data_IF_171460460878
#
_entry.id   IF_171460460878
#
_cell.length_a   1.000
_cell.length_b   1.000
_cell.length_c   1.000
_cell.angle_alpha   90.00
_cell.angle_beta   90.00
_cell.angle_gamma   90.00
#
_symmetry.space_group_name_H-M   'P 1'
#
loop_
_entity.id
_entity.type
_entity.pdbx_description
1 polymer ?
#
# COMPACT_ATOMS: atom_id res chain seq x y z
N UNK A 1 31.02 60.84 5.48
CA UNK A 1 31.01 60.96 4.23
C UNK A 1 29.84 60.17 3.85
N UNK A 2 28.80 60.30 3.40
CA UNK A 2 28.72 60.72 1.40
C UNK A 2 29.28 59.53 1.12
N UNK A 3 28.76 58.96 -0.24
CA UNK A 3 27.43 59.56 -0.65
C UNK A 3 27.01 58.16 -1.73
N UNK A 4 25.20 58.05 -2.43
CA UNK A 4 24.68 58.82 -3.12
C UNK A 4 25.03 59.60 -4.41
N UNK A 5 24.18 59.11 -5.54
CA UNK A 5 22.80 58.95 -6.15
C UNK A 5 22.65 57.90 -7.57
N UNK A 6 22.42 57.39 -8.27
CA UNK A 6 20.96 56.64 -7.98
C UNK A 6 19.51 56.23 -9.46
N UNK A 7 19.15 55.02 -9.62
CA UNK A 7 17.87 55.05 -10.29
C UNK A 7 17.81 55.51 -11.83
N UNK A 8 16.90 54.70 -12.77
CA UNK A 8 15.56 55.43 -13.62
C UNK A 8 16.14 55.16 -15.17
N UNK A 9 16.08 55.10 -16.17
CA UNK A 9 14.38 54.85 -16.62
C UNK A 9 15.21 53.84 -18.53
N UNK A 10 14.45 53.09 -18.52
CA UNK A 10 13.04 53.00 -19.23
C UNK A 10 12.33 53.58 -20.74
N UNK A 11 11.71 52.99 -21.89
CA UNK A 11 11.33 53.46 -22.59
C UNK A 11 11.73 54.25 -23.83
N UNK A 12 11.23 54.34 -25.25
CA UNK A 12 11.55 55.03 -26.86
C UNK A 12 12.26 53.88 -27.21
N UNK A 13 11.82 53.57 -28.49
CA UNK A 13 11.17 54.36 -29.30
C UNK A 13 10.90 53.23 -30.14
N UNK A 14 10.16 53.03 -31.17
CA UNK A 14 9.93 52.63 -32.43
C UNK A 14 9.76 53.45 -33.63
N UNK A 15 9.31 52.84 -35.21
CA UNK A 15 9.21 53.50 -36.41
C UNK A 15 10.09 54.69 -37.35
N UNK A 16 11.00 54.02 -38.31
CA UNK A 16 10.39 54.88 -39.51
C UNK A 16 11.51 54.19 -40.38
N UNK A 17 11.46 53.12 -41.62
CA UNK A 17 10.76 53.22 -42.63
C UNK A 17 11.10 53.95 -43.84
N UNK A 18 11.72 53.18 -45.18
CA UNK A 18 11.63 52.87 -46.60
C UNK A 18 12.76 54.09 -46.37
N UNK A 19 13.41 54.40 -48.16
CA UNK A 19 13.26 54.27 -49.12
C UNK A 19 14.34 53.13 -50.69
N UNK A 20 13.78 52.74 -51.53
CA UNK A 20 15.05 52.83 -52.54
C UNK A 20 15.43 53.49 -53.52
N UNK A 21 16.49 53.26 -54.22
CA UNK A 21 16.17 52.45 -55.63
C UNK A 21 17.87 51.18 -55.77
N UNK A 22 17.88 50.66 -56.56
CA UNK A 22 17.69 50.47 -57.66
C UNK A 22 18.02 50.74 -59.23
N UNK A 23 19.50 49.58 -59.67
CA UNK A 23 20.31 49.12 -60.90
C UNK A 23 21.19 48.34 -61.33
N UNK A 24 20.78 48.08 -62.58
CA UNK A 24 21.09 46.50 -63.14
C UNK A 24 21.49 46.81 -64.40
N UNK A 25 22.03 45.76 -65.32
CA UNK A 25 23.14 44.99 -64.80
C UNK A 25 24.88 44.79 -65.80
N UNK A 26 25.57 43.87 -66.00
CA UNK A 26 25.39 43.36 -67.25
C UNK A 26 24.80 41.77 -67.75
N UNK A 27 24.69 41.12 -68.78
CA UNK A 27 24.51 39.89 -68.47
C UNK A 27 25.80 38.95 -69.44
N UNK A 28 25.96 37.59 -68.81
CA UNK A 28 26.89 36.48 -70.00
C UNK A 28 25.95 35.34 -70.18
N UNK A 29 25.74 35.23 -71.03
CA UNK A 29 24.84 34.03 -71.59
C UNK A 29 25.91 32.44 -72.23
N UNK A 30 25.26 31.55 -71.71
CA UNK A 30 26.45 30.33 -71.62
C UNK A 30 25.67 29.28 -71.87
N UNK A 31 25.43 28.42 -72.79
CA UNK A 31 24.44 26.91 -72.91
C UNK A 31 24.66 26.39 -73.03
N UNK A 32 24.58 24.80 -71.69
CA UNK A 32 23.91 23.81 -71.36
C UNK A 32 23.00 22.80 -71.03
N UNK A 33 22.76 22.07 -71.34
CA UNK A 33 21.49 21.21 -71.36
C UNK A 33 21.46 20.43 -70.05
N UNK A 34 20.11 20.33 -69.26
CA UNK A 34 19.56 19.62 -68.35
C UNK A 34 20.04 18.52 -68.13
N UNK A 35 20.40 17.74 -67.17
CA UNK A 35 19.88 16.52 -66.36
C UNK A 35 20.15 16.34 -65.05
N UNK A 36 19.03 16.77 -64.40
CA UNK A 36 18.81 16.83 -62.68
C UNK A 36 17.77 15.95 -62.24
N UNK A 37 18.11 14.80 -61.16
CA UNK A 37 17.09 13.99 -60.68
C UNK A 37 16.37 14.87 -59.77
N UNK A 38 14.69 14.22 -60.20
CA UNK A 38 13.92 14.93 -59.55
C UNK A 38 14.20 14.04 -58.16
N UNK A 39 13.38 15.00 -57.06
CA UNK A 39 13.17 14.72 -55.63
C UNK A 39 12.32 13.18 -55.76
N UNK A 40 12.39 13.02 -54.43
CA UNK A 40 11.77 11.99 -54.31
C UNK A 40 10.47 12.24 -53.97
N UNK A 41 9.03 11.84 -54.36
CA UNK A 41 7.82 12.18 -54.21
C UNK A 41 7.71 12.09 -52.62
N UNK A 42 7.19 12.91 -51.68
CA UNK A 42 6.38 12.60 -50.24
C UNK A 42 5.49 11.11 -50.51
N UNK A 43 4.87 10.51 -49.89
CA UNK A 43 4.13 9.81 -49.94
C UNK A 43 2.86 10.45 -49.42
N UNK A 44 1.71 10.71 -50.33
CA UNK A 44 0.71 11.32 -50.01
C UNK A 44 -0.17 10.60 -49.15
N UNK A 45 -0.77 10.67 -48.03
CA UNK A 45 -1.49 9.95 -47.10
C UNK A 45 -2.72 9.12 -47.33
N UNK A 46 -2.49 7.59 -47.35
CA UNK A 46 -3.87 7.61 -48.08
C UNK A 46 -5.13 7.65 -47.23
N UNK A 47 -6.06 7.94 -48.30
CA UNK A 47 -7.80 8.24 -47.61
C UNK A 47 -7.77 6.94 -46.93
N UNK A 48 -7.14 5.83 -46.96
CA UNK A 48 -7.90 4.62 -45.57
C UNK A 48 -6.89 5.43 -44.37
N UNK A 49 -5.86 6.06 -44.71
CA UNK A 49 -5.52 6.29 -43.38
C UNK A 49 -6.01 7.59 -42.25
N UNK A 50 -6.66 8.46 -43.38
CA UNK A 50 -7.24 9.27 -42.71
C UNK A 50 -8.87 9.62 -42.15
N UNK A 51 -9.11 8.18 -43.13
CA UNK A 51 -10.45 7.87 -42.33
C UNK A 51 -10.09 7.07 -41.07
N UNK A 52 -9.27 6.53 -40.92
CA UNK A 52 -8.93 5.62 -39.29
C UNK A 52 -8.66 6.38 -38.79
N UNK A 53 -7.58 7.68 -39.12
CA UNK A 53 -7.61 9.17 -37.78
C UNK A 53 -8.76 9.57 -37.41
N UNK A 54 -9.17 9.49 -38.29
CA UNK A 54 -10.75 10.45 -38.38
C UNK A 54 -11.60 9.87 -37.33
N UNK A 55 -12.06 8.35 -37.31
CA UNK A 55 -12.95 7.79 -36.87
C UNK A 55 -12.04 7.34 -35.64
N UNK A 56 -10.97 7.07 -35.04
CA UNK A 56 -10.65 6.95 -33.76
C UNK A 56 -10.48 8.26 -32.99
N UNK A 57 -10.01 9.88 -34.13
CA UNK A 57 -10.65 10.90 -33.34
C UNK A 57 -12.52 10.95 -32.35
N UNK A 58 -12.89 10.96 -33.92
CA UNK A 58 -14.73 10.92 -33.21
C UNK A 58 -14.99 9.73 -32.00
N UNK A 59 -14.31 8.61 -31.88
CA UNK A 59 -14.53 7.45 -30.64
C UNK A 59 -13.46 8.07 -29.27
N UNK A 60 -12.64 8.65 -29.47
CA UNK A 60 -12.09 9.81 -28.37
C UNK A 60 -13.29 10.37 -28.05
N UNK A 61 -13.24 11.67 -28.75
CA UNK A 61 -14.49 12.77 -28.52
C UNK A 61 -15.80 12.03 -27.93
N UNK A 62 -16.38 11.37 -28.64
CA UNK A 62 -17.64 10.45 -28.26
C UNK A 62 -17.32 10.07 -26.72
N UNK A 63 -16.97 9.36 -26.71
CA UNK A 63 -15.91 8.36 -25.84
C UNK A 63 -15.94 9.33 -24.23
N UNK A 64 -15.14 10.97 -24.47
CA UNK A 64 -14.82 11.69 -23.71
C UNK A 64 -16.02 12.67 -23.15
N UNK A 65 -17.07 12.79 -24.90
CA UNK A 65 -18.72 13.57 -23.56
C UNK A 65 -18.97 12.57 -22.97
N UNK A 66 -19.18 10.88 -23.46
CA UNK A 66 -20.12 9.89 -22.74
C UNK A 66 -19.32 10.20 -21.21
N UNK A 67 -18.19 10.06 -21.44
CA UNK A 67 -17.69 9.70 -19.99
C UNK A 67 -17.63 11.08 -19.10
N UNK A 68 -17.92 12.44 -19.57
CA UNK A 68 -18.76 13.20 -18.85
C UNK A 68 -19.92 13.61 -18.64
N UNK A 69 -20.82 12.58 -19.15
CA UNK A 69 -22.15 12.75 -17.95
C UNK A 69 -22.48 11.20 -17.77
N UNK A 70 -21.58 10.73 -17.00
CA UNK A 70 -21.74 9.68 -16.01
C UNK A 70 -20.96 10.05 -14.81
N UNK A 71 -21.48 9.59 -13.62
CA UNK A 71 -21.56 9.87 -12.17
C UNK A 71 -20.68 9.08 -11.84
N UNK A 72 -19.52 10.01 -10.70
CA UNK A 72 -17.96 9.71 -10.33
C UNK A 72 -18.30 8.26 -9.77
N UNK A 73 -19.24 7.32 -9.37
CA UNK A 73 -18.82 5.99 -9.42
C UNK A 73 -19.17 4.87 -10.05
N UNK A 74 -19.88 5.29 -11.06
CA UNK A 74 -19.74 4.96 -12.55
C UNK A 74 -18.34 4.58 -13.40
N UNK A 75 -17.87 6.14 -13.48
CA UNK A 75 -16.60 6.59 -13.89
C UNK A 75 -15.78 5.58 -12.90
N UNK A 76 -15.40 5.72 -11.81
CA UNK A 76 -14.78 4.96 -10.90
C UNK A 76 -15.05 3.37 -11.14
N UNK A 77 -15.64 2.75 -11.45
CA UNK A 77 -16.33 1.59 -11.62
C UNK A 77 -15.29 1.26 -13.05
N UNK A 78 -15.50 2.00 -14.15
CA UNK A 78 -14.51 1.81 -15.31
C UNK A 78 -12.85 2.04 -14.85
N UNK A 79 -12.65 2.86 -14.30
CA UNK A 79 -11.26 2.76 -14.26
C UNK A 79 -10.64 1.55 -13.48
N UNK A 80 -11.23 1.32 -12.40
CA UNK A 80 -11.08 0.09 -11.21
C UNK A 80 -11.44 -0.81 -12.50
N UNK A 81 -12.34 -1.16 -13.07
CA UNK A 81 -12.36 -2.52 -14.20
C UNK A 81 -10.88 -2.45 -15.30
N UNK A 82 -10.69 -1.20 -15.75
CA UNK A 82 -9.53 -1.35 -17.03
C UNK A 82 -8.16 -1.50 -16.49
N UNK A 83 -8.06 -1.62 -15.02
CA UNK A 83 -6.77 -1.98 -14.29
C UNK A 83 -6.43 -3.70 -14.60
N UNK A 84 -7.66 -4.15 -14.77
CA UNK A 84 -7.50 -5.54 -15.58
C UNK A 84 -6.92 -6.20 -16.42
N UNK A 85 -6.81 -4.71 -17.59
CA UNK A 85 -6.13 -4.70 -18.42
C UNK A 85 -4.70 -4.53 -18.52
N UNK A 86 -4.54 -4.10 -17.39
CA UNK A 86 -3.06 -3.15 -17.19
C UNK A 86 -1.97 -3.74 -16.68
N UNK A 87 -2.95 -4.82 -15.40
CA UNK A 87 -1.89 -5.45 -15.00
C UNK A 87 -1.36 -6.59 -14.88
N UNK A 88 -2.06 -7.54 -15.99
CA UNK A 88 -0.54 -8.24 -16.52
C UNK A 88 0.39 -7.91 -17.21
N UNK A 89 0.91 -6.92 -17.59
CA UNK A 89 1.49 -6.36 -18.05
C UNK A 89 2.59 -5.91 -17.17
N UNK A 90 2.28 -6.16 -15.61
CA UNK A 90 3.93 -6.12 -14.55
C UNK A 90 4.21 -7.25 -14.38
N UNK A 91 3.72 -8.46 -15.28
CA UNK A 91 4.19 -9.72 -14.84
C UNK A 91 5.42 -9.68 -15.96
N UNK A 92 5.60 -9.11 -16.65
CA UNK A 92 6.76 -9.35 -17.70
C UNK A 92 8.09 -8.24 -17.17
N UNK A 93 7.64 -7.15 -15.63
CA UNK A 93 8.93 -6.74 -15.34
C UNK A 93 9.62 -7.42 -14.14
N UNK A 94 10.86 -6.93 -13.41
CA UNK A 94 11.65 -7.92 -12.13
C UNK A 94 10.28 -7.35 -11.36
N UNK A 95 10.31 -8.41 -10.28
CA UNK A 95 9.17 -8.12 -9.63
C UNK A 95 9.19 -7.04 -8.43
N UNK A 96 10.48 -6.39 -7.96
CA UNK A 96 10.82 -5.45 -7.25
C UNK A 96 10.76 -4.06 -8.39
N UNK A 97 11.10 -4.35 -9.60
CA UNK A 97 10.89 -2.74 -9.93
C UNK A 97 9.53 -2.85 -10.66
N UNK A 98 8.57 -3.87 -10.83
CA UNK A 98 7.07 -3.61 -10.89
C UNK A 98 6.47 -3.12 -9.54
N UNK A 99 7.17 -3.85 -8.26
CA UNK A 99 6.93 -2.97 -7.22
C UNK A 99 6.65 -1.30 -6.53
N UNK A 100 8.22 -1.22 -7.31
CA UNK A 100 8.55 0.42 -6.98
C UNK A 100 7.62 0.96 -7.97
N UNK A 101 7.28 0.48 -9.04
CA UNK A 101 6.39 1.61 -10.00
C UNK A 101 5.31 1.80 -9.99
N UNK A 102 4.46 -0.06 -8.81
CA UNK A 102 3.60 0.43 -8.04
C UNK A 102 3.23 1.48 -7.16
N UNK A 103 3.98 1.22 -6.41
CA UNK A 103 4.21 2.41 -5.25
C UNK A 103 4.43 3.73 -5.70
N UNK A 104 4.95 4.26 -6.62
CA UNK A 104 5.15 5.60 -7.45
C UNK A 104 4.15 5.97 -7.98
N UNK A 105 3.17 4.78 -8.84
CA UNK A 105 1.88 5.53 -9.59
C UNK A 105 1.21 6.13 -8.31
N UNK A 106 1.21 4.50 -7.38
CA UNK A 106 0.06 5.35 -6.08
C UNK A 106 0.48 6.63 -5.30
N UNK A 107 1.72 6.96 -4.72
CA UNK A 107 2.31 8.14 -4.54
C UNK A 107 2.06 9.47 -5.38
N UNK A 108 1.92 8.83 -6.79
CA UNK A 108 1.20 10.62 -7.73
C UNK A 108 0.20 10.24 -7.93
N UNK A 109 -1.15 9.59 -7.37
CA UNK A 109 -2.28 9.64 -7.97
C UNK A 109 -2.40 8.92 -9.05
N UNK A 110 -2.02 8.15 -9.72
CA UNK A 110 -2.00 7.84 -11.13
C UNK A 110 -2.50 5.94 -10.99
N UNK A 111 -3.53 5.94 -9.50
CA UNK A 111 -3.79 4.53 -9.25
C UNK A 111 -5.89 5.54 -9.83
N UNK A 112 -6.52 4.49 -9.76
CA UNK A 112 -8.18 4.51 -9.65
C UNK A 112 -8.09 4.89 -7.96
N UNK A 113 -9.12 6.11 -7.76
CA UNK A 113 -9.48 6.66 -6.73
C UNK A 113 -10.68 5.59 -6.08
N UNK A 114 -11.06 4.99 -5.43
CA UNK A 114 -12.54 4.44 -4.96
C UNK A 114 -13.41 5.68 -4.61
N UNK A 115 -14.84 5.55 -5.18
CA UNK A 115 -15.45 6.61 -4.75
C UNK A 115 -17.14 6.33 -4.85
N UNK A 116 -17.24 5.13 -4.54
CA UNK A 116 -18.34 3.83 -4.06
C UNK A 116 -18.02 3.84 -2.61
N UNK A 117 -19.48 4.17 -1.72
CA UNK A 117 -19.21 4.33 -0.45
C UNK A 117 -19.01 2.44 -0.10
N UNK A 118 -18.37 1.93 0.83
CA UNK A 118 -18.32 1.02 1.02
C UNK A 118 -20.30 0.52 2.06
N UNK A 119 -20.25 -1.11 1.95
CA UNK A 119 -21.19 -1.47 2.55
C UNK A 119 -21.85 -1.42 3.53
N UNK A 120 -22.81 -0.82 4.53
CA UNK A 120 -22.62 -0.63 5.76
C UNK A 120 -22.36 -1.59 6.88
N UNK A 121 -22.56 -3.11 6.27
CA UNK A 121 -22.38 -4.54 6.70
C UNK A 121 -20.73 -4.59 7.01
N UNK A 122 -20.29 -4.62 6.02
CA UNK A 122 -18.41 -4.26 5.97
C UNK A 122 -17.82 -3.25 7.52
N UNK A 123 -19.00 -2.30 7.83
CA UNK A 123 -18.18 -1.72 8.64
C UNK A 123 -18.44 -1.80 10.46
N UNK A 124 -17.27 -1.54 10.79
CA UNK A 124 -16.92 -2.53 12.34
C UNK A 124 -16.02 -1.31 13.33
N UNK A 125 -16.09 -1.65 14.62
CA UNK A 125 -15.62 -0.70 15.22
C UNK A 125 -14.09 -1.42 16.41
N UNK A 126 -12.72 -0.84 16.24
CA UNK A 126 -11.98 -1.43 16.66
C UNK A 126 -11.09 -0.47 17.38
N UNK A 127 -10.52 -1.03 18.01
CA UNK A 127 -9.91 0.46 19.28
C UNK A 127 -10.30 1.49 18.86
N UNK A 128 -11.51 1.98 19.35
CA UNK A 128 -12.35 3.50 19.46
C UNK A 128 -12.27 3.76 18.11
N UNK A 129 -11.86 3.34 17.09
CA UNK A 129 -12.06 3.73 15.69
C UNK A 129 -13.02 3.16 14.63
N UNK A 130 -13.85 3.36 13.77
CA UNK A 130 -14.74 2.81 12.85
C UNK A 130 -14.21 2.65 11.49
N UNK A 131 -13.83 1.28 11.02
CA UNK A 131 -13.41 1.16 10.06
C UNK A 131 -14.36 1.33 9.39
N UNK A 132 -14.16 1.41 7.95
CA UNK A 132 -15.55 1.84 6.34
C UNK A 132 -15.32 0.14 6.19
N UNK A 133 -14.33 -0.60 6.17
CA UNK A 133 -14.67 -2.36 5.95
C UNK A 133 -13.31 -2.85 6.62
N UNK A 134 -13.36 -4.05 6.68
CA UNK A 134 -12.34 -4.67 7.77
C UNK A 134 -11.17 -5.16 6.54
N UNK A 135 -10.75 -4.69 5.10
CA UNK A 135 -9.80 -5.31 4.28
C UNK A 135 -9.11 -4.27 4.27
N UNK A 136 -7.40 -4.64 4.66
CA UNK A 136 -6.57 -3.34 4.75
C UNK A 136 -5.47 -4.12 3.72
N UNK A 137 -4.59 -3.35 3.84
CA UNK A 137 -3.01 -3.61 2.76
C UNK A 137 -1.79 -3.53 3.86
N UNK A 138 -1.02 -5.07 3.82
CA UNK A 138 -0.13 -5.43 4.41
C UNK A 138 1.21 -4.62 4.75
N UNK A 139 1.82 -4.42 5.96
CA UNK A 139 3.48 -4.23 5.98
C UNK A 139 4.07 -4.71 4.57
N UNK A 140 5.05 -4.29 4.22
CA UNK A 140 5.98 -4.77 2.96
C UNK A 140 5.62 -4.33 1.83
N UNK A 141 4.82 -3.48 1.66
CA UNK A 141 3.57 -2.78 0.28
C UNK A 141 4.22 -1.45 0.40
N UNK A 142 4.06 -0.64 0.92
CA UNK A 142 4.75 0.57 1.50
C UNK A 142 5.54 0.83 2.81
N UNK A 143 6.78 0.23 2.25
CA UNK A 143 7.87 0.17 3.02
C UNK A 143 8.75 1.64 4.03
N UNK A 144 7.96 2.46 3.27
CA UNK A 144 9.01 3.94 2.79
C UNK A 144 8.25 5.57 3.65
N UNK A 145 6.35 4.80 3.67
CA UNK A 145 5.45 5.59 3.69
C UNK A 145 5.61 6.66 2.11
N UNK A 146 5.63 5.86 1.22
CA UNK A 146 5.46 7.15 0.22
C UNK A 146 4.51 7.18 -0.90
N UNK A 147 3.15 6.51 -0.54
CA UNK A 147 2.07 5.89 -0.82
C UNK A 147 0.79 6.17 0.08
N UNK A 148 0.83 6.44 1.39
CA UNK A 148 0.04 5.70 1.76
C UNK A 148 -1.44 6.59 1.66
N UNK A 149 -1.41 7.56 0.99
CA UNK A 149 -2.74 8.67 0.44
C UNK A 149 -3.51 7.87 -0.90
N UNK A 150 -2.47 7.43 -1.48
CA UNK A 150 -3.01 6.62 -3.08
C UNK A 150 -3.56 5.32 -2.82
N UNK A 151 -2.66 5.05 -1.83
CA UNK A 151 -3.36 3.62 -1.27
C UNK A 151 -4.33 2.96 -0.49
N UNK A 152 -4.47 4.21 1.18
CA UNK A 152 -5.98 4.71 1.33
C UNK A 152 -7.08 4.69 -0.12
N UNK A 153 -6.67 5.56 -0.84
CA UNK A 153 -7.55 6.20 -2.37
C UNK A 153 -8.12 5.20 -2.90
N UNK A 154 -7.14 3.55 -2.84
CA UNK A 154 -7.73 2.51 -3.16
C UNK A 154 -8.80 1.32 -3.32
N UNK A 155 -9.31 2.11 -1.95
CA UNK A 155 -10.35 1.81 -1.19
C UNK A 155 -10.26 0.54 -0.05
N UNK A 156 -9.10 0.45 0.16
CA UNK A 156 -8.97 -0.33 1.77
C UNK A 156 -9.14 0.62 2.55
N UNK A 157 -10.17 0.12 3.85
CA UNK A 157 -10.43 0.70 4.99
C UNK A 157 -9.25 1.03 5.65
N UNK A 158 -7.49 0.04 5.75
CA UNK A 158 -6.47 0.25 6.12
C UNK A 158 -5.22 0.07 5.48
N UNK A 159 -4.03 0.85 5.89
CA UNK A 159 -2.66 0.80 4.97
C UNK A 159 -1.89 0.43 6.46
N UNK A 160 -0.91 -0.81 6.30
CA UNK A 160 0.03 -0.76 7.31
C UNK A 160 1.89 -0.55 6.60
N UNK A 161 1.79 0.24 6.97
CA UNK A 161 3.39 0.91 6.17
C UNK A 161 5.08 0.25 7.00
N UNK A 162 5.73 0.30 6.40
CA UNK A 162 7.16 -0.21 6.69
C UNK A 162 7.23 -2.06 6.32
N UNK A 163 7.76 -2.40 7.05
CA UNK A 163 8.77 -2.51 9.07
C UNK A 163 9.75 -1.83 8.86
N UNK A 164 9.35 -0.33 9.55
CA UNK A 164 10.66 0.95 9.26
C UNK A 164 11.35 0.45 10.09
N UNK A 165 13.33 -0.11 9.83
CA UNK A 165 14.00 0.65 11.44
C UNK A 165 14.52 1.26 11.49
N UNK A 166 15.18 1.69 12.51
CA UNK A 166 15.73 3.09 12.73
C UNK A 166 16.75 4.02 12.12
N UNK A 167 18.01 2.89 11.21
CA UNK A 167 18.63 3.13 10.73
C UNK A 167 18.64 2.91 9.08
N UNK A 168 18.73 3.83 8.22
CA UNK A 168 18.45 3.05 6.43
C UNK A 168 19.29 2.12 6.44
N UNK A 169 18.93 1.04 5.64
CA UNK A 169 19.22 0.27 5.45
C UNK A 169 18.77 -0.94 3.79
N UNK A 170 19.81 -1.80 3.00
CA UNK A 170 19.35 -2.01 1.98
C UNK A 170 18.69 -3.28 1.84
N UNK A 171 18.86 -3.34 2.73
CA UNK A 171 18.58 -5.21 3.29
C UNK A 171 19.25 -6.18 2.52
N UNK A 172 18.80 -6.99 1.85
CA UNK A 172 19.66 -8.58 1.87
C UNK A 172 19.97 -8.07 -0.23
N UNK A 173 21.02 -8.69 -0.60
CA UNK A 173 21.18 -8.58 -2.02
C UNK A 173 20.09 -9.00 -2.85
N UNK A 174 20.09 -8.74 -4.30
CA UNK A 174 19.28 -9.23 -5.26
C UNK A 174 19.73 -10.53 -6.38
N UNK A 175 18.89 -11.07 -6.85
CA UNK A 175 17.15 -11.01 -6.67
C UNK A 175 16.46 -11.49 -5.20
N UNK A 176 15.71 -11.23 -4.54
CA UNK A 176 15.16 -11.22 -3.53
C UNK A 176 13.80 -10.95 -3.46
N UNK A 177 13.10 -11.36 -4.29
CA UNK A 177 11.36 -11.13 -4.94
C UNK A 177 11.23 -12.34 -5.64
N UNK A 178 10.79 -13.53 -5.65
CA UNK A 178 10.43 -14.23 -7.12
C UNK A 178 8.70 -14.52 -6.69
N UNK A 179 8.21 -14.65 -8.15
CA UNK A 179 6.73 -14.75 -8.13
C UNK A 179 6.76 -16.28 -8.77
N UNK A 180 5.71 -16.56 -8.49
CA UNK A 180 5.10 -18.24 -8.81
C UNK A 180 3.76 -18.10 -8.80
N UNK A 181 3.90 -17.72 -10.26
CA UNK A 181 2.21 -17.48 -11.15
C UNK A 181 1.30 -18.23 -10.39
N UNK A 182 1.65 -19.58 -10.69
CA UNK A 182 -0.02 -20.49 -11.35
C UNK A 182 -0.12 -20.77 -10.22
N UNK A 183 0.60 -20.94 -8.80
CA UNK A 183 0.52 -21.40 -7.33
C UNK A 183 -0.25 -19.77 -6.74
N UNK A 184 -0.38 -18.91 -7.30
CA UNK A 184 -0.53 -17.40 -6.71
C UNK A 184 0.17 -16.91 -5.59
N UNK A 185 1.74 -16.98 -5.63
CA UNK A 185 2.52 -16.95 -4.61
C UNK A 185 4.00 -16.41 -4.78
N UNK A 186 4.33 -15.59 -3.82
CA UNK A 186 5.45 -14.92 -3.73
C UNK A 186 6.36 -15.86 -3.12
N UNK A 187 7.70 -15.76 -2.85
CA UNK A 187 8.85 -16.34 -2.43
C UNK A 187 9.50 -14.66 -2.12
N UNK A 188 10.29 -13.99 -1.69
CA UNK A 188 10.75 -13.15 -0.88
C UNK A 188 12.34 -13.45 0.53
N UNK A 189 13.21 -12.56 0.64
CA UNK A 189 14.02 -12.87 1.15
C UNK A 189 15.02 -11.23 1.32
N UNK A 190 13.61 -10.13 1.49
CA UNK A 190 14.22 -8.67 1.46
C UNK A 190 15.06 -8.05 2.49
N UNK A 191 14.76 -8.98 3.77
CA UNK A 191 15.57 -8.56 4.92
C UNK A 191 15.70 -6.85 5.36
N UNK A 192 14.07 -6.73 5.76
CA UNK A 192 13.53 -5.03 6.04
C UNK A 192 14.76 -3.96 5.58
N UNK A 193 14.47 -3.86 4.06
CA UNK A 193 15.12 -2.60 3.54
C UNK A 193 14.31 -1.56 3.93
N UNK A 194 14.49 -0.65 4.21
CA UNK A 194 13.88 0.91 4.57
C UNK A 194 15.11 1.94 4.43
N UNK A 195 14.16 3.08 4.40
CA UNK A 195 15.38 4.21 4.09
C UNK A 195 15.19 5.10 5.57
N UNK A 196 14.40 4.00 6.85
CA UNK A 196 15.23 4.66 8.15
C UNK A 196 14.11 5.86 8.66
N UNK A 197 13.99 5.50 10.09
CA UNK A 197 12.42 6.56 10.55
C UNK A 197 12.56 7.85 10.36
N UNK A 198 13.90 8.31 10.08
CA UNK A 198 13.86 10.20 9.87
C UNK A 198 13.29 10.00 8.78
N UNK A 199 13.22 9.42 7.31
CA UNK A 199 12.73 9.86 6.25
C UNK A 199 11.10 9.41 6.30
N UNK A 200 11.05 8.18 6.96
CA UNK A 200 9.84 7.97 6.93
C UNK A 200 8.86 8.82 7.69
N UNK A 201 9.15 9.80 9.04
CA UNK A 201 8.74 10.20 10.21
C UNK A 201 8.07 11.44 9.53
N UNK A 202 9.31 12.38 8.05
CA UNK A 202 9.46 13.46 7.15
C UNK A 202 8.12 13.28 6.26
N UNK A 203 7.90 12.36 5.78
CA UNK A 203 6.57 11.72 4.55
C UNK A 203 5.75 11.80 5.21
N UNK A 204 5.42 10.70 7.12
CA UNK A 204 4.24 10.77 7.81
C UNK A 204 3.49 11.71 8.14
N UNK A 205 4.84 12.78 8.17
CA UNK A 205 4.37 14.78 8.78
C UNK A 205 4.15 15.44 7.89
N UNK A 206 4.23 15.02 7.01
CA UNK A 206 3.67 15.66 5.57
C UNK A 206 2.39 15.60 4.98
N UNK A 207 2.48 14.20 5.49
CA UNK A 207 0.85 13.82 4.42
C UNK A 207 -0.29 13.68 5.54
N UNK A 208 0.17 13.65 6.96
CA UNK A 208 -0.58 13.75 8.27
C UNK A 208 -1.12 15.32 8.43
N UNK A 209 -0.32 16.47 8.24
CA UNK A 209 -0.66 17.67 7.83
C UNK A 209 -1.66 17.94 6.65
N UNK A 210 -1.41 17.57 5.41
CA UNK A 210 -1.91 17.19 4.30
C UNK A 210 -3.62 16.68 4.79
N UNK A 211 -3.65 15.66 5.29
CA UNK A 211 -4.94 14.74 4.97
C UNK A 211 -5.47 15.32 6.39
N UNK A 212 -5.06 15.91 7.27
CA UNK A 212 -5.77 16.62 8.19
C UNK A 212 -6.61 17.96 7.64
N UNK A 213 -5.98 18.52 6.97
CA UNK A 213 -6.60 19.89 6.17
C UNK A 213 -7.60 19.56 5.16
N UNK A 214 -7.96 18.32 4.78
CA UNK A 214 -8.59 18.38 4.03
C UNK A 214 -10.16 17.91 4.57
N UNK A 215 -9.21 17.01 5.91
CA UNK A 215 -10.82 16.46 6.55
C UNK A 215 -11.63 17.60 7.49
N UNK A 216 -10.93 18.63 7.62
CA UNK A 216 -11.29 19.77 8.66
C UNK A 216 -12.05 20.21 7.93
N UNK A 217 -12.21 20.58 6.75
CA UNK A 217 -13.25 21.39 6.01
C UNK A 217 -14.95 20.71 5.57
N UNK A 218 -14.67 19.28 6.38
CA UNK A 218 -15.97 18.87 6.36
C UNK A 218 -16.28 17.84 8.28
N UNK A 219 -17.09 18.36 8.87
CA UNK A 219 -17.70 18.65 9.94
C UNK A 219 -16.92 18.14 11.19
N UNK A 220 -17.05 18.93 12.17
CA UNK A 220 -16.67 18.23 13.51
C UNK A 220 -17.52 17.28 13.89
N UNK A 221 -17.54 16.30 14.80
CA UNK A 221 -18.49 15.41 15.34
C UNK A 221 -18.01 16.06 17.30
N UNK A 222 -19.34 15.54 18.11
CA UNK A 222 -19.33 16.20 19.34
C UNK A 222 -19.96 15.20 20.46
N UNK A 223 -18.76 14.77 21.23
CA UNK A 223 -19.28 14.22 22.03
C UNK A 223 -18.60 12.68 22.34
N UNK A 224 -18.79 11.38 22.77
CA UNK A 224 -18.22 10.49 22.68
C UNK A 224 -18.73 9.68 21.79
N UNK A 225 -18.25 10.19 20.67
CA UNK A 225 -18.60 9.06 19.00
C UNK A 225 -17.60 8.62 18.78
N UNK A 226 -17.31 7.16 18.33
CA UNK A 226 -16.68 6.38 17.66
C UNK A 226 -15.82 7.00 16.63
N UNK A 227 -14.66 7.38 16.64
CA UNK A 227 -14.16 8.21 15.58
C UNK A 227 -14.10 7.54 14.65
N UNK A 228 -14.36 8.57 13.38
CA UNK A 228 -14.42 7.74 12.10
C UNK A 228 -13.03 7.68 11.42
N UNK A 229 -12.43 6.87 11.02
CA UNK A 229 -11.13 6.62 10.74
C UNK A 229 -10.26 6.75 11.53
N UNK A 230 -8.82 7.28 10.74
CA UNK A 230 -7.39 7.88 11.60
C UNK A 230 -7.44 9.48 11.85
N UNK A 231 -6.37 9.18 12.66
CA UNK A 231 -5.69 10.88 13.42
C UNK A 231 -5.92 12.02 11.71
N UNK A 232 -5.33 11.71 10.77
CA UNK A 232 -5.34 12.54 9.79
C UNK A 232 -7.07 12.48 8.99
N UNK A 233 -7.63 11.46 9.10
CA UNK A 233 -9.20 11.29 8.43
C UNK A 233 -9.36 9.99 7.68
N UNK A 234 -10.13 9.89 6.48
CA UNK A 234 -11.29 8.41 6.95
C UNK A 234 -10.63 7.51 6.46
N UNK A 235 -9.08 7.41 6.21
CA UNK A 235 -8.86 5.80 6.18
C UNK A 235 -7.24 5.71 7.38
N UNK A 236 -6.97 4.73 7.97
CA UNK A 236 -6.60 4.24 9.10
C UNK A 236 -5.14 3.67 8.91
N UNK A 237 -4.16 4.34 9.71
CA UNK A 237 -2.88 3.68 9.36
C UNK A 237 -1.98 2.79 10.39
N UNK A 238 -1.31 1.74 9.93
CA UNK A 238 -0.59 1.18 10.78
C UNK A 238 0.67 1.65 10.48
N UNK A 239 1.65 1.22 11.62
CA UNK A 239 3.00 1.66 11.38
C UNK A 239 3.61 0.69 12.11
N UNK A 240 4.37 0.09 10.72
CA UNK A 240 5.03 -1.00 11.17
C UNK A 240 6.39 -1.24 11.68
N UNK A 241 7.41 -1.83 12.32
CA UNK A 241 8.64 -1.46 13.51
C UNK A 241 9.12 -2.62 13.28
N UNK A 242 10.59 -2.68 12.95
CA UNK A 242 11.63 -3.69 13.25
C UNK A 242 13.17 -3.35 12.98
N UNK A 243 13.38 -4.05 13.82
CA UNK A 243 14.85 -4.01 14.51
C UNK A 243 16.02 -4.16 12.54
N UNK A 244 17.06 -2.69 13.32
CA UNK A 244 17.70 -3.02 12.10
C UNK A 244 19.04 -4.33 12.14
N UNK A 245 19.21 -4.56 10.85
CA UNK A 245 20.09 -5.99 10.84
C UNK A 245 21.05 -6.42 12.02
N UNK A 246 22.35 -5.41 11.88
CA UNK A 246 23.47 -5.13 12.67
C UNK A 246 22.74 -4.58 14.34
N UNK A 247 21.36 -4.65 14.79
CA UNK A 247 21.29 -4.23 15.83
C UNK A 247 21.68 -5.17 17.35
N UNK A 248 22.42 -4.61 17.86
CA UNK A 248 22.37 -5.91 19.29
C UNK A 248 20.97 -5.80 19.96
N UNK A 249 20.78 -4.66 20.39
CA UNK A 249 19.59 -4.04 21.69
C UNK A 249 18.11 -3.93 20.51
N UNK A 250 17.97 -5.45 20.00
CA UNK A 250 16.59 -5.21 19.54
C UNK A 250 15.31 -4.14 19.74
N UNK A 251 15.56 -4.08 21.29
CA UNK A 251 14.11 -3.57 21.80
C UNK A 251 14.69 -1.63 22.04
N UNK A 252 15.51 -1.72 22.27
CA UNK A 252 16.07 -0.05 21.59
C UNK A 252 15.56 0.08 19.78
N UNK A 253 15.83 -0.37 19.54
CA UNK A 253 15.28 0.00 17.94
C UNK A 253 13.58 0.21 18.08
N UNK A 254 12.70 -0.90 18.26
CA UNK A 254 11.82 -0.62 18.96
C UNK A 254 11.11 0.69 18.79
N UNK A 255 12.04 0.75 20.36
CA UNK A 255 11.74 2.02 21.61
C UNK A 255 12.16 3.49 20.48
N UNK A 256 13.17 3.30 19.54
CA UNK A 256 13.39 4.50 19.19
C UNK A 256 12.16 4.52 18.00
N UNK A 257 11.89 4.01 17.65
CA UNK A 257 10.52 3.60 16.45
C UNK A 257 8.91 4.04 17.21
N UNK A 258 9.22 3.73 18.43
CA UNK A 258 7.71 4.71 18.87
C UNK A 258 8.05 6.05 19.13
N UNK A 259 8.93 6.35 19.84
CA UNK A 259 8.83 7.78 20.19
C UNK A 259 9.01 8.97 18.88
N UNK A 260 9.57 8.29 17.99
CA UNK A 260 9.81 8.65 16.22
C UNK A 260 8.15 8.79 15.44
N UNK A 261 7.64 7.55 15.23
CA UNK A 261 6.40 7.41 14.38
C UNK A 261 5.54 7.50 14.70
N UNK A 262 5.28 6.70 16.32
CA UNK A 262 3.45 6.88 17.16
C UNK A 262 2.78 7.71 17.16
N UNK A 263 3.15 9.32 16.81
CA UNK A 263 2.33 10.33 16.89
C UNK A 263 1.79 10.65 15.63
N UNK A 264 2.28 9.60 14.66
CA UNK A 264 1.26 9.45 13.11
C UNK A 264 0.53 8.49 12.64
N UNK A 265 1.01 7.53 13.91
CA UNK A 265 0.35 6.18 13.28
C UNK A 265 -0.84 6.07 14.10
N UNK A 266 -1.97 5.41 13.41
CA UNK A 266 -3.29 5.25 13.83
C UNK A 266 -3.35 3.71 15.21
N UNK A 267 -2.25 2.81 14.44
CA UNK A 267 -2.07 1.87 15.52
C UNK A 267 -0.72 1.54 14.87
N UNK A 268 0.41 0.61 15.93
CA UNK A 268 1.51 0.30 16.19
C UNK A 268 1.59 -1.10 15.83
N UNK A 269 2.78 -1.75 15.07
CA UNK A 269 3.22 -3.19 15.31
C UNK A 269 4.32 -3.02 15.08
N UNK A 270 5.06 -4.51 16.30
CA UNK A 270 6.04 -4.72 16.48
C UNK A 270 6.33 -6.01 15.87
N UNK A 271 6.97 -6.03 14.49
CA UNK A 271 7.36 -6.79 13.82
C UNK A 271 8.25 -7.92 14.28
N UNK A 272 7.96 -9.16 14.88
CA UNK A 272 9.39 -10.14 15.31
C UNK A 272 9.67 -11.36 14.25
N UNK A 273 8.82 -11.02 13.12
CA UNK A 273 8.69 -12.81 12.62
C UNK A 273 8.94 -13.11 11.22
N UNK A 274 9.78 -11.37 10.54
CA UNK A 274 10.62 -11.74 9.72
C UNK A 274 11.48 -12.80 9.05
N UNK A 275 11.21 -13.67 8.45
CA UNK A 275 12.75 -14.82 8.32
C UNK A 275 13.85 -14.56 7.36
N UNK A 276 13.84 -12.86 7.13
CA UNK A 276 14.45 -12.52 6.46
C UNK A 276 15.78 -11.82 7.15
N UNK A 277 15.88 -11.81 8.41
CA UNK A 277 16.37 -11.08 9.68
C UNK A 277 17.02 -12.19 10.16
N UNK A 278 17.85 -12.53 10.28
CA UNK A 278 18.85 -13.43 11.30
C UNK A 278 18.55 -13.07 12.84
N UNK A 279 18.26 -14.35 13.52
CA UNK A 279 17.82 -13.83 15.21
C UNK A 279 16.11 -14.01 15.42
N UNK A 280 15.90 -12.73 14.42
CA UNK A 280 14.78 -12.16 15.05
C UNK A 280 13.43 -13.31 15.36
N UNK A 281 13.46 -13.64 14.61
CA UNK A 281 12.00 -14.81 15.29
C UNK A 281 12.14 -15.21 16.59
N UNK A 282 13.50 -15.62 17.55
CA UNK A 282 13.74 -16.10 18.78
C UNK A 282 12.99 -14.66 19.43
N UNK A 283 12.79 -13.63 19.05
CA UNK A 283 11.73 -12.55 19.77
C UNK A 283 10.13 -13.15 20.04
N UNK A 284 10.24 -14.26 19.50
CA UNK A 284 8.48 -14.88 19.62
C UNK A 284 8.61 -15.96 21.21
N UNK A 285 9.81 -16.10 21.46
CA UNK A 285 9.93 -17.10 22.56
C UNK A 285 9.59 -16.28 23.71
N UNK A 286 8.78 -16.83 24.77
CA UNK A 286 7.74 -16.47 25.90
C UNK A 286 8.64 -14.89 26.79
N UNK A 287 10.10 -15.43 27.21
CA UNK A 287 10.38 -14.44 27.87
C UNK A 287 10.96 -12.99 27.32
N UNK A 288 11.49 -13.37 26.41
CA UNK A 288 11.92 -12.31 24.75
C UNK A 288 10.90 -11.77 24.81
N UNK A 289 9.59 -11.83 23.82
CA UNK A 289 8.24 -11.21 23.90
C UNK A 289 8.30 -10.91 24.60
N UNK A 290 7.87 -11.49 26.47
CA UNK A 290 7.25 -10.26 27.52
C UNK A 290 8.02 -9.10 28.01
N UNK A 291 9.45 -9.47 27.95
CA UNK A 291 10.76 -8.32 28.21
C UNK A 291 10.51 -7.53 27.04
N UNK A 292 10.60 -7.73 25.67
CA UNK A 292 10.38 -6.68 24.58
C UNK A 292 9.41 -6.01 24.72
N UNK A 293 7.73 -6.89 24.74
CA UNK A 293 6.59 -6.26 24.72
C UNK A 293 6.37 -4.95 26.03
N UNK A 294 6.80 -5.25 27.18
CA UNK A 294 7.43 -4.39 28.36
C UNK A 294 7.76 -3.26 27.82
N UNK A 295 9.17 -3.47 27.76
CA UNK A 295 9.77 -1.68 26.28
C UNK A 295 9.04 -1.39 26.22
N UNK A 296 8.28 -1.93 24.72
CA UNK A 296 7.99 -1.22 24.16
C UNK A 296 6.87 -0.39 24.53
N UNK A 297 5.85 -1.24 25.33
CA UNK A 297 4.92 -0.28 26.32
C UNK A 297 4.92 0.60 27.05
N UNK A 298 5.93 0.81 27.62
CA UNK A 298 6.70 1.53 28.75
C UNK A 298 6.88 2.75 27.93
N UNK A 299 7.70 2.95 26.42
CA UNK A 299 8.22 3.58 25.85
C UNK A 299 7.18 4.25 24.95
N UNK A 300 5.95 3.70 24.71
CA UNK A 300 5.07 4.69 24.21
C UNK A 300 3.50 5.30 25.67
N UNK A 301 3.54 4.56 26.75
CA UNK A 301 2.81 4.73 27.52
C UNK A 301 3.25 6.01 28.17
N UNK A 302 4.64 6.23 28.24
CA UNK A 302 5.02 7.23 29.22
C UNK A 302 5.24 8.82 28.10
N UNK A 303 5.06 8.58 26.74
CA UNK A 303 4.62 9.49 25.76
C UNK A 303 3.46 10.47 26.43
N UNK A 304 3.56 11.92 25.65
CA UNK A 304 2.14 12.83 26.23
C UNK A 304 1.52 12.91 24.94
N UNK A 305 0.16 12.15 24.76
CA UNK A 305 -1.38 11.65 24.77
C UNK A 305 -2.20 12.85 24.74
N UNK A 306 -2.91 13.26 24.11
CA UNK A 306 -4.06 14.36 24.43
C UNK A 306 -4.96 13.34 24.20
N UNK A 307 -6.35 13.28 23.75
CA UNK A 307 -7.58 13.10 23.85
C UNK A 307 -7.69 11.82 22.96
N UNK A 308 -6.84 11.95 22.05
CA UNK A 308 -6.57 10.00 21.37
C UNK A 308 -6.72 9.20 22.03
N UNK A 309 -5.57 9.40 23.50
CA UNK A 309 -4.46 9.05 24.07
C UNK A 309 -3.53 7.62 23.27
N UNK A 310 -2.58 6.78 23.43
CA UNK A 310 -1.80 6.02 22.99
C UNK A 310 -2.20 4.95 21.76
N UNK A 311 -1.59 5.02 20.53
CA UNK A 311 -1.85 4.25 19.64
C UNK A 311 -1.75 2.34 20.10
N UNK A 312 -3.19 1.93 19.79
CA UNK A 312 -2.96 0.35 20.01
C UNK A 312 -1.61 -0.33 19.06
N UNK A 313 -1.13 -0.74 20.29
CA UNK A 313 0.40 -1.34 20.15
C UNK A 313 -0.14 -3.40 19.67
N UNK A 314 0.14 -3.70 18.78
CA UNK A 314 0.09 -5.22 18.15
C UNK A 314 1.50 -5.76 18.13
N UNK A 315 1.30 -7.05 18.09
CA UNK A 315 2.76 -7.95 17.23
C UNK A 315 2.34 -8.65 16.25
N UNK A 316 3.11 -8.49 15.27
CA UNK A 316 3.09 -9.84 14.34
C UNK A 316 3.76 -11.06 14.34
N UNK A 317 2.93 -12.18 14.02
CA UNK A 317 3.66 -13.42 14.56
C UNK A 317 3.77 -14.19 13.12
N UNK A 318 4.66 -14.89 12.98
CA UNK A 318 5.14 -16.04 12.27
C UNK A 318 3.64 -17.10 12.19
N UNK A 319 3.78 -17.70 10.87
CA UNK A 319 3.18 -19.11 11.00
C UNK A 319 4.01 -20.51 11.19
N UNK A 320 5.36 -20.49 11.26
CA UNK A 320 6.27 -21.68 11.53
C UNK A 320 6.61 -21.39 13.60
N UNK A 321 5.04 -22.09 13.79
CA UNK A 321 5.69 -22.17 15.01
C UNK A 321 5.05 -23.51 15.92
N UNK A 322 5.41 -23.96 17.18
CA UNK A 322 4.59 -25.46 17.59
C UNK A 322 3.13 -24.53 18.53
N UNK A 323 2.77 -25.81 18.75
CA UNK A 323 1.86 -25.32 19.49
C UNK A 323 2.31 -24.48 21.04
N UNK A 324 3.14 -25.35 21.41
CA UNK A 324 3.92 -24.10 22.83
C UNK A 324 4.25 -23.17 23.07
N UNK A 325 4.82 -22.53 21.54
CA UNK A 325 5.08 -21.39 21.05
C UNK A 325 3.58 -19.85 21.29
N UNK A 326 2.82 -20.96 20.64
CA UNK A 326 1.36 -20.47 20.34
C UNK A 326 0.71 -20.12 21.86
N UNK A 327 0.75 -21.25 22.60
CA UNK A 327 0.55 -20.81 23.91
C UNK A 327 1.11 -19.90 25.02
N UNK A 328 2.34 -20.09 24.55
CA UNK A 328 3.27 -19.07 25.76
C UNK A 328 2.92 -17.55 25.17
N UNK A 329 3.11 -17.05 23.43
CA UNK A 329 2.25 -16.10 22.79
C UNK A 329 1.08 -15.12 23.78
N UNK A 330 0.19 -16.47 22.99
CA UNK A 330 -0.95 -16.25 23.95
C UNK A 330 -1.09 -15.59 25.53
N UNK A 331 -0.26 -16.32 26.03
CA UNK A 331 0.14 -16.18 27.80
C UNK A 331 0.34 -14.73 28.35
N UNK A 332 1.73 -14.44 26.67
CA UNK A 332 2.14 -12.77 27.17
C UNK A 332 1.36 -11.75 26.65
N UNK A 333 0.25 -12.00 25.62
CA UNK A 333 -0.54 -10.88 25.16
C UNK A 333 -1.48 -10.69 25.66
N UNK A 334 -2.02 -11.98 26.52
CA UNK A 334 -2.82 -11.67 27.30
C UNK A 334 -2.94 -10.68 28.77
N UNK A 335 -1.84 -11.57 29.23
CA UNK A 335 -0.73 -10.69 30.49
C UNK A 335 -0.53 -9.21 30.41
N UNK A 336 -0.10 -9.36 29.23
CA UNK A 336 0.15 -7.62 28.91
C UNK A 336 -0.78 -6.51 28.78
N UNK A 337 -1.71 -7.29 28.28
CA UNK A 337 -2.93 -6.63 26.99
C UNK A 337 -2.62 -6.04 26.36
N UNK A 338 -2.24 -6.70 25.22
CA UNK A 338 -1.39 -6.54 24.23
C UNK A 338 -2.41 -6.14 23.35
N UNK A 339 -2.56 -5.08 22.42
CA UNK A 339 -3.92 -4.73 21.71
C UNK A 339 -4.49 -5.49 20.66
N UNK A 340 -3.54 -6.14 20.10
CA UNK A 340 -3.89 -7.15 18.99
C UNK A 340 -2.94 -8.19 18.31
N UNK A 341 -2.82 -8.57 17.64
CA UNK A 341 -2.09 -9.76 16.97
C UNK A 341 -2.05 -9.93 15.72
N UNK A 342 -1.27 -9.84 14.53
CA UNK A 342 -1.28 -9.94 13.24
C UNK A 342 -0.54 -11.53 13.01
N UNK A 343 -1.71 -12.34 12.45
CA UNK A 343 -1.53 -13.46 11.94
C UNK A 343 -1.84 -13.95 11.04
N UNK A 344 -0.54 -14.20 9.97
CA UNK A 344 0.27 -14.30 10.10
C UNK A 344 1.67 -13.49 8.87
N UNK A 345 2.87 -13.50 9.51
CA UNK A 345 4.01 -12.66 8.44
C UNK A 345 3.72 -14.40 7.65
N UNK A 346 5.02 -14.41 6.57
CA UNK A 346 5.23 -15.90 5.59
C UNK A 346 5.82 -16.75 6.56
N UNK A 347 5.76 -17.95 5.91
CA UNK A 347 6.48 -19.16 6.25
C UNK A 347 7.32 -19.81 5.45
N UNK A 348 8.75 -20.15 6.17
CA UNK A 348 9.98 -20.76 5.58
C UNK A 348 9.57 -21.93 4.89
N UNK A 349 8.89 -22.73 4.92
CA UNK A 349 8.00 -24.22 4.42
C UNK A 349 8.02 -23.85 2.94
N UNK A 350 7.53 -25.16 2.64
CA UNK A 350 7.32 -25.37 1.01
C UNK A 350 6.47 -26.67 1.01
N UNK A 351 5.23 -26.22 0.74
CA UNK A 351 4.30 -27.30 0.76
C UNK A 351 4.39 -27.95 -0.26
N UNK A 352 3.64 -28.99 -1.04
CA UNK A 352 3.43 -29.99 -2.08
C UNK A 352 3.25 -28.99 -3.74
N UNK A 353 2.01 -28.12 -3.05
CA UNK A 353 1.77 -27.40 -4.04
C UNK A 353 2.65 -26.19 -4.44
N UNK A 354 3.26 -25.99 -4.32
CA UNK A 354 4.96 -25.49 -4.07
C UNK A 354 6.28 -26.18 -4.26
N UNK A 355 6.95 -27.07 -4.06
CA UNK A 355 8.04 -28.02 -4.04
C UNK A 355 8.54 -28.30 -5.39
N UNK A 356 7.38 -28.68 -6.15
CA UNK A 356 7.96 -28.72 -7.89
C UNK A 356 8.65 -27.77 -8.60
N UNK A 357 7.48 -26.14 -7.89
CA UNK A 357 8.58 -25.40 -8.69
C UNK A 357 9.78 -24.61 -8.35
N UNK A 358 10.82 -24.74 -9.49
CA UNK A 358 11.84 -24.41 -9.63
C UNK A 358 12.70 -23.35 -8.92
N UNK A 359 11.26 -22.45 -8.24
CA UNK A 359 11.65 -21.18 -7.21
C UNK A 359 11.86 -21.91 -5.80
N UNK A 360 11.17 -22.60 -5.71
CA UNK A 360 10.83 -23.41 -4.18
C UNK A 360 12.47 -23.18 -3.20
N UNK A 361 13.06 -23.29 -3.56
CA UNK A 361 14.47 -24.05 -3.59
C UNK A 361 15.20 -22.40 -2.94
N UNK A 362 14.54 -21.26 -3.41
CA UNK A 362 14.89 -20.05 -3.14
C UNK A 362 14.76 -19.32 -1.69
N UNK A 363 15.67 -19.15 -0.98
CA UNK A 363 15.45 -18.67 0.01
C UNK A 363 15.19 -17.49 0.80
N UNK A 364 13.87 -17.78 2.07
CA UNK A 364 13.10 -16.87 2.45
C UNK A 364 11.66 -17.28 2.58
N UNK A 365 11.15 -16.43 3.01
CA UNK A 365 9.54 -16.65 3.72
C UNK A 365 8.86 -16.23 2.27
N UNK A 366 8.35 -17.93 2.46
CA UNK A 366 6.72 -18.09 1.01
C UNK A 366 5.61 -16.84 1.42
N UNK A 367 5.04 -16.80 0.67
CA UNK A 367 3.11 -15.71 1.03
C UNK A 367 2.43 -15.83 -0.57
N UNK A 368 1.36 -16.12 0.08
CA UNK A 368 0.28 -16.19 -1.21
C UNK A 368 -0.45 -17.11 -0.54
N UNK A 369 -1.55 -18.38 -1.57
CA UNK A 369 -2.67 -19.10 -1.89
C UNK A 369 -2.11 -19.96 -1.02
N UNK A 370 -0.23 -20.33 -1.08
CA UNK A 370 -0.08 -21.86 -0.49
C UNK A 370 -0.18 -21.52 1.36
N UNK A 371 0.23 -20.32 1.62
CA UNK A 371 0.41 -19.68 3.26
C UNK A 371 -1.23 -20.33 3.85
N UNK A 372 -2.48 -19.71 2.70
CA UNK A 372 -3.95 -19.83 3.36
C UNK A 372 -4.37 -20.37 4.69
N UNK A 373 -4.23 -21.77 4.49
CA UNK A 373 -4.59 -23.07 5.38
C UNK A 373 -3.92 -22.36 6.90
N UNK A 374 -2.68 -22.81 6.29
CA UNK A 374 -1.65 -23.07 7.85
C UNK A 374 -1.79 -21.56 8.59
N UNK A 375 -1.82 -20.31 7.67
CA UNK A 375 -2.53 -18.80 8.62
C UNK A 375 -3.95 -18.70 8.74
N UNK A 376 -4.74 -19.68 8.57
CA UNK A 376 -5.82 -19.74 8.57
C UNK A 376 -5.75 -20.49 10.17
N UNK A 377 -5.43 -21.92 10.15
CA UNK A 377 -5.60 -22.85 11.23
C UNK A 377 -4.74 -21.77 12.71
N UNK A 378 -2.98 -21.29 12.69
CA UNK A 378 -2.44 -20.86 13.40
C UNK A 378 -3.78 -19.35 14.10
N UNK A 379 -4.06 -18.87 13.21
CA UNK A 379 -5.07 -17.75 13.62
C UNK A 379 -6.61 -18.54 14.20
N UNK A 380 -6.92 -19.41 14.19
CA UNK A 380 -7.84 -20.15 14.63
C UNK A 380 -7.29 -20.47 16.13
N UNK A 381 -6.32 -21.23 16.28
CA UNK A 381 -5.94 -21.54 17.60
C UNK A 381 -5.44 -20.35 18.63
N UNK A 382 -4.85 -19.47 18.12
CA UNK A 382 -4.73 -17.98 18.94
C UNK A 382 -6.15 -17.41 19.45
N UNK A 383 -7.29 -17.50 18.40
CA UNK A 383 -8.23 -17.02 18.59
C UNK A 383 -9.24 -17.96 20.08
N UNK A 384 -8.71 -19.28 19.84
CA UNK A 384 -9.33 -19.87 21.05
C UNK A 384 -8.11 -19.97 22.42
N UNK A 385 -7.81 -19.62 22.12
CA UNK A 385 -6.27 -19.25 23.49
C UNK A 385 -6.01 -17.94 24.05
N UNK A 386 -6.49 -16.97 22.95
CA UNK A 386 -6.62 -15.64 23.30
C UNK A 386 -8.35 -15.77 24.27
N UNK A 387 -9.11 -16.03 24.05
CA UNK A 387 -10.41 -16.31 23.59
C UNK A 387 -11.50 -15.14 23.72
N UNK A 388 -10.76 -14.87 22.32
CA UNK A 388 -11.34 -14.05 21.52
C UNK A 388 -11.10 -12.35 22.36
N UNK A 389 -10.72 -12.45 23.34
CA UNK A 389 -10.47 -11.01 23.88
C UNK A 389 -9.07 -10.24 23.49
N UNK A 390 -8.87 -10.74 22.57
CA UNK A 390 -7.40 -9.55 21.77
C UNK A 390 -7.89 -9.91 19.89
N UNK A 391 -8.01 -8.72 19.62
CA UNK A 391 -8.86 -8.35 18.18
C UNK A 391 -7.40 -8.65 17.34
N UNK A 392 -7.88 -9.54 16.52
CA UNK A 392 -7.12 -10.48 15.38
C UNK A 392 -6.94 -9.88 14.09
N UNK A 393 -5.68 -10.01 13.21
CA UNK A 393 -5.46 -9.58 11.68
C UNK A 393 -5.00 -10.71 11.61
N UNK A 394 -6.42 -11.05 10.46
CA UNK A 394 -5.60 -12.31 9.50
C UNK A 394 -4.74 -11.97 8.40
N UNK A 395 -3.66 -12.22 7.92
CA UNK A 395 -3.06 -11.82 6.86
C UNK A 395 -2.27 -13.38 6.39
N UNK A 396 -2.26 -13.65 5.29
CA UNK A 396 -1.71 -14.75 4.30
C UNK A 396 -2.64 -15.54 3.64
N UNK A 397 -2.26 -15.33 2.39
CA UNK A 397 -3.02 -15.83 1.26
C UNK A 397 -4.54 -15.73 0.71
N UNK A 398 -5.45 -15.00 1.27
CA UNK A 398 -6.60 -14.22 1.42
C UNK A 398 -6.18 -13.34 0.03
N UNK A 399 -7.48 -14.17 -1.19
CA UNK A 399 -7.11 -13.90 -2.91
C UNK A 399 -9.18 -13.37 -2.88
N UNK A 400 -9.74 -13.75 -2.23
CA UNK A 400 -11.58 -13.24 -2.44
C UNK A 400 -12.16 -12.96 -1.15
N UNK A 401 -13.50 -12.46 -1.32
CA UNK A 401 -14.00 -12.60 -0.18
C UNK A 401 -14.14 -13.44 0.60
N UNK A 402 -14.76 -14.89 -0.12
CA UNK A 402 -14.78 -15.78 0.67
C UNK A 402 -13.40 -16.23 1.60
N UNK A 403 -12.31 -16.19 0.95
CA UNK A 403 -11.24 -16.21 1.97
C UNK A 403 -10.92 -15.38 2.75
N UNK A 404 -11.49 -13.91 2.74
CA UNK A 404 -11.36 -13.33 4.27
C UNK A 404 -12.82 -13.44 4.99
N UNK A 405 -13.53 -13.88 4.32
CA UNK A 405 -14.51 -14.18 5.46
C UNK A 405 -14.52 -15.14 5.78
N UNK A 406 -13.63 -16.38 5.31
CA UNK A 406 -12.85 -17.60 6.30
C UNK A 406 -12.09 -17.55 7.44
N UNK A 407 -11.21 -16.46 7.10
CA UNK A 407 -10.53 -15.27 8.08
C UNK A 407 -11.06 -15.40 9.32
N UNK A 408 -11.98 -14.51 9.01
CA UNK A 408 -13.05 -13.96 9.58
C UNK A 408 -13.76 -14.62 10.70
N UNK A 409 -14.23 -15.64 10.32
CA UNK A 409 -15.03 -17.10 10.97
C UNK A 409 -13.94 -17.63 12.19
N UNK A 410 -12.96 -18.05 11.43
CA UNK A 410 -11.72 -18.32 12.03
C UNK A 410 -10.91 -17.29 13.25
N UNK A 411 -11.72 -16.08 13.17
CA UNK A 411 -11.68 -15.38 14.57
C UNK A 411 -10.92 -13.96 14.26
N UNK A 412 -10.81 -13.85 13.20
CA UNK A 412 -10.02 -12.70 12.71
C UNK A 412 -11.49 -10.92 12.66
N UNK A 413 -10.90 -10.52 13.55
CA UNK A 413 -11.60 -9.20 13.51
C UNK A 413 -11.35 -8.37 12.07
N UNK A 414 -9.95 -8.09 11.51
CA UNK A 414 -9.88 -7.34 10.22
C UNK A 414 -8.67 -7.94 9.40
N UNK A 415 -8.41 -8.13 7.90
CA UNK A 415 -7.73 -8.80 7.47
C UNK A 415 -6.86 -7.75 6.24
N UNK A 416 -5.79 -8.37 6.33
CA UNK A 416 -4.72 -8.43 5.36
C UNK A 416 -4.03 -8.98 3.86
N UNK A 417 -4.38 -7.66 2.97
CA UNK A 417 -3.95 -8.51 1.49
C UNK A 417 -2.15 -7.93 1.60
N UNK A 418 -1.76 -8.76 0.68
CA UNK A 418 -0.21 -8.17 -0.20
C UNK A 418 -0.10 -8.90 -1.39
N UNK A 419 -0.21 -10.36 -1.38
CA UNK A 419 0.38 -11.29 -2.72
C UNK A 419 -0.67 -11.28 -4.17
N UNK A 420 -1.99 -11.40 -3.30
CA UNK A 420 -3.28 -11.24 -4.04
C UNK A 420 -3.09 -10.00 -4.69
N UNK A 421 -3.08 -8.80 -4.31
CA UNK A 421 -3.03 -7.27 -4.86
C UNK A 421 -2.00 -7.46 -5.67
N UNK A 422 -0.90 -7.55 -5.30
CA UNK A 422 0.18 -7.87 -6.35
C UNK A 422 0.05 -8.58 -7.70
N UNK A 423 -1.00 -9.45 -7.96
CA UNK A 423 -0.80 -10.17 -8.86
C UNK A 423 -2.89 -9.84 -9.75
N UNK A 424 -3.43 -9.06 -8.78
CA UNK A 424 -4.66 -8.93 -9.39
C UNK A 424 -5.04 -7.60 -9.58
N UNK A 425 -3.99 -6.10 -8.80
CA UNK A 425 -3.97 -5.19 -8.94
C UNK A 425 -5.11 -4.16 -8.01
N UNK A 426 -5.58 -3.03 -8.56
CA UNK A 426 -6.54 -2.00 -7.58
C UNK A 426 -8.10 -3.01 -8.21
N UNK A 427 -8.44 -3.53 -8.95
CA UNK A 427 -9.33 -4.23 -9.25
C UNK A 427 -10.05 -4.90 -8.19
N UNK A 428 -8.94 -5.69 -7.32
CA UNK A 428 -9.28 -6.58 -6.56
C UNK A 428 -9.78 -6.65 -5.45
N UNK A 429 -9.59 -4.78 -4.84
CA UNK A 429 -10.09 -4.64 -3.23
C UNK A 429 -11.90 -4.15 -3.33
N UNK A 430 -12.51 -3.88 -4.30
CA UNK A 430 -13.96 -3.47 -4.28
C UNK A 430 -14.60 -5.19 -4.53
N UNK A 431 -13.98 -5.98 -5.34
CA UNK A 431 -14.67 -7.28 -5.79
C UNK A 431 -14.66 -8.11 -4.48
N UNK A 432 -13.28 -8.15 -3.23
CA UNK A 432 -13.28 -8.57 -1.92
C UNK A 432 -14.07 -7.92 -1.02
N UNK A 433 -14.58 -6.87 -1.22
CA UNK A 433 -15.41 -6.17 -0.01
C UNK A 433 -16.57 -6.68 -0.53
N UNK A 434 -17.20 -6.70 -1.66
CA UNK A 434 -18.65 -7.26 -2.90
C UNK A 434 -18.80 -8.60 -2.38
N UNK A 435 -17.71 -9.64 -2.35
CA UNK A 435 -17.76 -11.05 -2.13
C UNK A 435 -17.90 -11.14 -0.66
N UNK A 436 -17.10 -10.47 0.27
CA UNK A 436 -17.37 -10.28 1.72
C UNK A 436 -18.62 -10.30 2.32
N UNK A 437 -19.14 -9.24 1.80
CA UNK A 437 -20.73 -9.02 1.79
C UNK A 437 -21.61 -9.53 1.52
N UNK A 438 -21.67 -10.42 0.24
CA UNK A 438 -22.64 -11.60 0.15
C UNK A 438 -22.21 -12.47 0.79
N UNK A 439 -21.34 -12.98 1.77
CA UNK A 439 -21.08 -14.06 2.66
C UNK A 439 -21.58 -14.02 3.31
N UNK A 440 -21.72 -12.63 4.27
CA UNK A 440 -21.89 -12.40 5.43
C UNK A 440 -23.85 -12.73 5.52
N UNK A 441 -24.39 -11.96 4.68
CA UNK A 441 -25.94 -11.70 4.24
C UNK A 441 -26.65 -13.40 3.86
N UNK A 442 -25.53 -14.11 3.12
CA UNK A 442 -26.19 -15.51 3.15
C UNK A 442 -25.89 -16.22 4.10
N UNK A 443 -24.89 -16.19 5.00
CA UNK A 443 -25.37 -16.79 6.67
C UNK A 443 -25.80 -16.23 7.64
N UNK A 444 -26.62 -15.35 6.82
CA UNK A 444 -27.66 -14.39 8.45
C UNK A 444 -27.04 -13.16 9.07
N UNK A 445 -25.66 -12.99 9.04
CA UNK A 445 -24.51 -12.05 9.74
C UNK A 445 -25.26 -10.49 9.41
N UNK A 446 -25.42 -9.81 10.36
CA UNK A 446 -25.46 -8.19 9.94
C UNK A 446 -24.48 -7.42 10.36
N UNK A 447 -23.18 -7.91 10.59
CA UNK A 447 -21.77 -6.77 11.08
C UNK A 447 -20.85 -8.48 10.97
N UNK A 448 -20.14 -7.68 10.50
CA UNK A 448 -18.60 -8.40 10.46
C UNK A 448 -18.14 -9.33 12.04
N UNK A 449 -18.53 -8.61 13.28
CA UNK A 449 -18.72 -9.02 14.82
C UNK A 449 -19.55 -9.78 15.31
N UNK A 450 -20.74 -10.06 14.44
CA UNK A 450 -21.58 -11.34 14.65
C UNK A 450 -20.84 -12.63 14.05
N UNK A 451 -19.89 -12.83 12.86
CA UNK A 451 -19.32 -13.68 12.29
C UNK A 451 -18.03 -13.96 12.53
N UNK A 452 -17.11 -13.12 13.27
CA UNK A 452 -15.72 -13.05 13.88
C UNK A 452 -15.48 -14.13 15.08
N UNK A 453 -15.10 -15.30 14.69
CA UNK A 453 -14.58 -16.42 15.16
C UNK A 453 -15.94 -17.78 15.29
N UNK A 454 -17.05 -17.54 14.20
CA UNK A 454 -17.90 -18.09 14.30
C UNK A 454 -17.67 -19.81 13.74
N UNK A 455 -16.21 -19.91 13.23
CA UNK A 455 -16.04 -21.37 13.40
C UNK A 455 -15.53 -22.38 14.96
N UNK A 456 -15.35 -21.29 16.23
CA UNK A 456 -14.94 -21.31 16.95
C UNK A 456 -16.27 -21.54 18.66
N UNK A 457 -16.96 -21.25 17.85
CA UNK A 457 -18.11 -21.30 19.23
C UNK A 457 -18.89 -22.50 19.55
#
# INVERSE_FOLDING_TARGET
>A
MKQRVGFTLIRESLYRKLIKPSFVPPRHYCTSSVNVPLPPKVPHSSKKGRLLTGATIGLLIAGGAYASTVDEATFCGWLFSATKLVNPFFAFLDPEVAHRLAVSAAARGWVPREKRPDLPILGLDVWGRRFSNPVGLAAGFDKNAEAVEGLLGLGFGFVEVGSVTPIPQEGNPKPRIFRLPNEGAIINRCGFNSEGIVAVAKRLGAQHGKRKLETSSTSSPSGDEVKHGGKAGPGILGVNLGKNKTSEDAAADYVQGVHTLSQYADYLVINISSPNTPGLRQLQGRKQLKDLVKKVQAARDEMQWGEEGPPPLLVKIAPDLSKQDLEDIAAVALALRVDGLIISNTTIQRPDSVIQNPVAQETGGLSGKPLFSMSTNILKEMYILTKGRIPLIGCGGISSGEDAYKKIRAGATLVQLYTAFGYGGPALIPNIKAELANCLEKDGYKSIHEAVGADCR
#
